data_IF_130928354256
#
_entry.id   IF_130928354256
#
_cell.length_a   1.000
_cell.length_b   1.000
_cell.length_c   1.000
_cell.angle_alpha   90.00
_cell.angle_beta   90.00
_cell.angle_gamma   90.00
#
_symmetry.space_group_name_H-M   'P 1'
#
loop_
_entity.id
_entity.type
_entity.pdbx_description
1 polymer ?
#
# COMPACT_ATOMS: atom_id res chain seq x y z
N UNK A 1 65.35 0.89 -36.46
CA UNK A 1 64.17 -0.31 -35.89
C UNK A 1 63.60 0.00 -34.95
N UNK A 2 62.34 0.93 -34.68
CA UNK A 2 62.15 1.19 -33.57
C UNK A 2 61.08 0.09 -32.85
N UNK A 3 61.45 -0.15 -31.82
CA UNK A 3 60.56 -1.64 -30.82
C UNK A 3 59.44 -0.34 -30.23
N UNK A 4 58.13 -1.14 -30.89
CA UNK A 4 56.62 -0.71 -30.72
C UNK A 4 56.69 -1.81 -29.29
N UNK A 5 56.88 -1.45 -28.29
CA UNK A 5 56.41 -1.98 -27.08
C UNK A 5 54.88 -1.95 -26.97
N UNK A 6 54.22 -3.11 -27.24
CA UNK A 6 52.65 -3.79 -27.20
C UNK A 6 52.49 -3.44 -25.86
N UNK A 7 52.09 -2.71 -25.06
CA UNK A 7 51.94 -2.97 -23.80
C UNK A 7 50.25 -3.16 -23.33
N UNK A 8 50.61 -4.19 -22.69
CA UNK A 8 49.12 -4.90 -22.73
C UNK A 8 47.38 -4.53 -22.57
N UNK A 9 46.77 -5.37 -23.22
CA UNK A 9 45.58 -5.08 -23.30
C UNK A 9 45.03 -5.61 -21.53
N UNK A 10 44.33 -4.42 -20.80
CA UNK A 10 44.14 -4.83 -19.76
C UNK A 10 43.59 -5.84 -19.58
N UNK A 11 43.72 -7.38 -18.80
CA UNK A 11 42.73 -7.95 -18.08
C UNK A 11 41.77 -7.57 -18.01
N UNK A 12 40.64 -8.66 -18.83
CA UNK A 12 39.33 -8.92 -18.55
C UNK A 12 39.03 -8.73 -16.99
N UNK A 13 38.77 -8.25 -16.15
CA UNK A 13 38.00 -8.08 -14.75
C UNK A 13 37.40 -9.66 -14.79
N UNK A 14 38.40 -10.24 -13.30
CA UNK A 14 37.45 -11.72 -13.36
C UNK A 14 35.60 -11.50 -13.29
N UNK A 15 34.69 -12.28 -14.08
CA UNK A 15 33.88 -13.01 -13.85
C UNK A 15 33.28 -13.03 -12.79
N UNK A 16 32.53 -11.69 -11.65
CA UNK A 16 31.95 -12.07 -11.10
C UNK A 16 30.22 -12.45 -10.60
N UNK A 17 30.38 -13.83 -10.23
CA UNK A 17 28.76 -14.53 -10.39
C UNK A 17 27.59 -13.65 -9.64
N UNK A 18 26.45 -13.71 -10.31
CA UNK A 18 24.77 -13.06 -9.70
C UNK A 18 25.53 -13.49 -8.07
N UNK A 19 25.86 -14.88 -7.67
CA UNK A 19 25.46 -15.44 -6.19
C UNK A 19 26.91 -14.66 -5.77
N UNK A 20 27.72 -14.60 -6.10
CA UNK A 20 28.66 -14.02 -5.18
C UNK A 20 28.55 -12.18 -5.22
N UNK A 21 28.34 -11.35 -5.83
CA UNK A 21 27.42 -10.50 -5.88
C UNK A 21 26.63 -10.30 -4.89
N UNK A 22 25.68 -10.95 -4.91
CA UNK A 22 24.24 -11.31 -3.61
C UNK A 22 24.90 -11.38 -2.37
N UNK A 23 25.89 -12.23 -2.50
CA UNK A 23 26.48 -12.97 -1.21
C UNK A 23 27.25 -11.61 -0.53
N UNK A 24 27.98 -10.62 -1.32
CA UNK A 24 28.93 -9.72 -1.16
C UNK A 24 27.57 -8.21 -0.66
N UNK A 25 26.93 -8.21 -1.17
CA UNK A 25 25.88 -7.36 -0.60
C UNK A 25 25.30 -7.85 0.77
N UNK A 26 24.45 -8.34 0.81
CA UNK A 26 23.77 -9.32 2.26
C UNK A 26 25.40 -9.55 2.96
N UNK A 27 26.51 -9.09 3.10
CA UNK A 27 27.39 -9.02 4.11
C UNK A 27 27.62 -7.01 4.17
N UNK A 28 27.40 -6.49 3.32
CA UNK A 28 27.32 -4.96 3.46
C UNK A 28 26.28 -4.97 4.76
N UNK A 29 24.73 -5.63 4.43
CA UNK A 29 23.85 -5.54 5.53
C UNK A 29 24.30 -5.71 6.92
N UNK A 30 24.68 -6.83 6.77
CA UNK A 30 25.48 -8.06 8.45
C UNK A 30 26.69 -6.34 9.29
N UNK A 31 27.00 -5.85 7.83
CA UNK A 31 28.11 -4.64 9.06
C UNK A 31 27.53 -3.61 9.03
N UNK A 32 26.20 -3.24 8.40
CA UNK A 32 25.57 -2.70 8.96
C UNK A 32 24.71 -2.79 10.14
N UNK A 33 24.05 -3.87 10.30
CA UNK A 33 23.28 -4.41 11.33
C UNK A 33 24.53 -4.48 12.75
N UNK A 34 26.03 -5.03 12.44
CA UNK A 34 26.71 -4.72 13.61
C UNK A 34 27.13 -3.25 14.25
N UNK A 35 27.15 -2.49 13.24
CA UNK A 35 27.26 -0.88 13.88
C UNK A 35 25.64 0.05 14.13
N UNK A 36 25.07 -1.24 14.68
CA UNK A 36 23.53 -0.62 15.45
C UNK A 36 22.56 -0.61 14.44
N UNK A 37 22.92 -0.29 13.31
CA UNK A 37 21.39 -0.39 12.55
C UNK A 37 20.10 -1.53 12.62
N UNK A 38 19.53 -1.60 13.32
CA UNK A 38 18.32 -2.57 13.16
C UNK A 38 17.65 -2.54 11.75
N UNK A 39 17.81 -3.80 10.89
CA UNK A 39 16.93 -4.04 9.51
C UNK A 39 15.47 -4.75 9.75
N UNK A 40 14.79 -4.73 9.00
CA UNK A 40 13.30 -5.37 8.88
C UNK A 40 13.67 -5.59 7.74
N UNK A 41 13.90 -7.03 7.62
CA UNK A 41 13.85 -7.84 6.34
C UNK A 41 12.56 -7.84 5.85
N UNK A 42 11.73 -8.39 4.53
CA UNK A 42 10.85 -9.21 4.03
C UNK A 42 11.52 -10.01 4.19
N UNK A 43 10.33 -11.46 4.86
CA UNK A 43 10.32 -12.72 4.95
C UNK A 43 9.11 -13.38 4.31
N UNK A 44 9.26 -13.97 3.73
CA UNK A 44 7.59 -14.55 2.93
C UNK A 44 7.68 -15.97 3.93
N UNK A 45 6.42 -16.38 3.90
CA UNK A 45 5.94 -17.32 4.48
C UNK A 45 6.03 -18.70 3.06
N UNK A 46 6.63 -19.36 2.83
CA UNK A 46 6.09 -19.86 1.53
C UNK A 46 6.58 -19.12 0.23
N UNK A 47 5.83 -19.60 -0.77
CA UNK A 47 5.81 -19.18 -2.30
C UNK A 47 5.29 -17.94 -2.47
N UNK A 48 4.20 -17.99 -1.68
CA UNK A 48 3.09 -16.48 -1.96
C UNK A 48 4.19 -15.16 -1.55
N UNK A 49 4.06 -14.29 -1.79
CA UNK A 49 4.32 -13.05 -1.85
C UNK A 49 3.17 -12.37 -0.54
N UNK A 50 1.91 -12.62 -0.68
CA UNK A 50 0.82 -11.96 0.05
C UNK A 50 -0.51 -13.27 -0.40
N UNK A 51 -0.76 -13.23 0.85
CA UNK A 51 -2.25 -13.74 1.61
C UNK A 51 -3.53 -13.18 1.91
N UNK A 52 -3.23 -12.01 2.61
CA UNK A 52 -4.65 -11.26 3.33
C UNK A 52 -5.53 -10.55 2.05
N UNK A 53 -6.33 -10.16 2.18
CA UNK A 53 -6.92 -9.05 1.24
C UNK A 53 -5.79 -8.02 1.39
N UNK A 54 -5.23 -7.07 1.82
CA UNK A 54 -4.56 -5.89 2.13
C UNK A 54 -3.48 -6.03 0.72
N UNK A 55 -2.22 -7.13 1.51
CA UNK A 55 -1.47 -7.56 0.32
C UNK A 55 -1.59 -8.01 -0.75
N UNK A 56 -2.59 -8.82 -1.48
CA UNK A 56 -3.08 -8.91 -2.42
C UNK A 56 -3.32 -8.19 -3.24
N UNK A 57 -4.34 -7.70 -2.35
CA UNK A 57 -4.97 -6.37 -3.57
C UNK A 57 -3.85 -5.50 -3.87
N UNK A 58 -3.19 -5.05 -3.28
CA UNK A 58 -1.59 -4.26 -3.18
C UNK A 58 -0.83 -4.74 -4.38
N UNK A 59 -0.87 -5.94 -4.44
CA UNK A 59 -0.15 -6.69 -5.49
C UNK A 59 -0.92 -6.46 -7.10
N UNK A 60 -2.19 -6.82 -6.91
CA UNK A 60 -2.91 -6.64 -7.76
C UNK A 60 -2.78 -5.31 -8.40
N UNK A 61 -3.59 -4.47 -7.77
CA UNK A 61 -2.91 -2.81 -8.14
C UNK A 61 -2.16 -2.99 -8.89
N UNK A 62 -0.47 -2.81 -8.39
CA UNK A 62 0.81 -2.85 -9.36
C UNK A 62 0.74 -3.37 -9.96
N UNK A 63 0.32 -4.96 -10.28
CA UNK A 63 0.36 -5.96 -11.42
C UNK A 63 -0.56 -5.17 -13.20
N UNK A 64 -1.48 -4.79 -12.22
CA UNK A 64 -2.43 -3.37 -13.11
C UNK A 64 -1.76 -2.73 -13.91
N UNK A 65 -1.12 -1.79 -13.88
CA UNK A 65 0.02 -0.94 -14.68
C UNK A 65 0.96 -1.38 -15.31
N UNK A 66 0.44 -1.67 -16.81
CA UNK A 66 1.27 -1.75 -18.08
C UNK A 66 2.71 -1.71 -17.92
N UNK A 67 2.94 -0.28 -17.75
CA UNK A 67 4.02 0.45 -17.53
C UNK A 67 4.85 -0.33 -17.21
N UNK A 68 4.76 -1.27 -15.75
CA UNK A 68 5.12 -1.94 -14.77
C UNK A 68 6.10 -3.31 -15.36
N UNK A 69 5.36 -4.04 -16.04
CA UNK A 69 4.89 -5.41 -16.31
C UNK A 69 6.22 -5.85 -17.03
N UNK A 70 7.44 -5.50 -17.44
CA UNK A 70 8.22 -6.23 -17.93
C UNK A 70 9.50 -6.44 -16.61
N UNK A 71 9.17 -5.39 -15.64
CA UNK A 71 10.40 -5.69 -14.73
C UNK A 71 9.62 -6.14 -13.11
N UNK A 72 8.15 -6.36 -13.07
CA UNK A 72 7.31 -6.92 -12.13
C UNK A 72 7.82 -8.31 -12.05
N UNK A 73 8.22 -9.50 -13.06
CA UNK A 73 8.52 -10.68 -12.94
C UNK A 73 9.74 -10.63 -11.52
N UNK A 74 11.13 -9.97 -12.66
CA UNK A 74 12.18 -10.08 -11.56
C UNK A 74 12.19 -9.37 -10.44
N UNK A 75 10.70 -8.18 -9.96
CA UNK A 75 11.06 -7.80 -8.65
C UNK A 75 10.53 -8.79 -7.99
N UNK A 76 9.70 -10.05 -8.41
CA UNK A 76 8.87 -10.91 -7.84
C UNK A 76 9.87 -11.86 -7.63
N UNK A 77 11.09 -12.46 -7.95
CA UNK A 77 12.02 -13.06 -8.12
C UNK A 77 13.25 -12.66 -6.59
N UNK A 78 13.88 -11.17 -6.58
CA UNK A 78 14.48 -10.69 -5.37
C UNK A 78 13.48 -10.15 -4.56
N UNK A 79 11.86 -10.43 -4.20
CA UNK A 79 11.42 -10.27 -2.93
C UNK A 79 11.36 -11.66 -2.33
N UNK A 80 11.24 -12.73 -3.02
CA UNK A 80 11.12 -14.27 -3.04
C UNK A 80 12.61 -14.42 -2.36
N UNK A 81 13.71 -13.78 -2.81
CA UNK A 81 14.91 -14.50 -2.41
C UNK A 81 15.47 -13.79 -1.41
N UNK A 82 14.85 -12.72 -0.44
CA UNK A 82 15.11 -12.48 0.53
C UNK A 82 15.74 -10.80 -0.09
N UNK A 83 16.05 -11.07 -1.13
CA UNK A 83 16.71 -9.49 -1.41
C UNK A 83 16.48 -8.22 -0.47
N UNK A 84 15.25 -8.26 -0.40
CA UNK A 84 14.64 -6.89 0.48
C UNK A 84 14.96 -7.18 2.27
N UNK A 85 16.26 -6.40 2.35
CA UNK A 85 16.68 -6.81 3.40
C UNK A 85 16.40 -5.75 4.56
N UNK A 86 16.00 -4.46 4.38
CA UNK A 86 15.09 -3.48 5.24
C UNK A 86 13.84 -3.05 4.34
N UNK A 87 13.01 -2.82 4.90
CA UNK A 87 11.95 -2.19 4.70
C UNK A 87 10.99 -1.72 5.76
N UNK A 88 11.02 0.04 5.45
CA UNK A 88 10.20 0.55 6.69
C UNK A 88 9.28 1.30 5.91
N UNK A 89 8.34 1.01 6.24
CA UNK A 89 7.08 2.17 6.05
C UNK A 89 6.79 3.34 6.73
N UNK A 90 6.29 4.25 6.27
CA UNK A 90 5.90 5.73 7.21
C UNK A 90 4.83 6.22 6.33
N UNK A 91 4.18 7.59 6.92
CA UNK A 91 3.17 8.48 6.35
C UNK A 91 3.93 9.07 5.05
N UNK A 92 2.95 8.02 3.97
CA UNK A 92 3.66 8.76 2.30
C UNK A 92 5.35 8.37 1.81
N UNK A 93 5.80 7.40 2.84
CA UNK A 93 7.16 7.12 2.51
C UNK A 93 7.22 5.27 2.86
N UNK A 94 8.37 4.80 1.74
CA UNK A 94 8.75 3.67 1.96
C UNK A 94 10.32 3.87 1.84
N UNK A 95 11.24 3.70 2.79
CA UNK A 95 12.44 3.32 2.53
C UNK A 95 13.20 2.22 2.35
N UNK A 96 14.08 1.33 1.85
CA UNK A 96 14.67 -0.10 2.03
C UNK A 96 15.92 0.03 1.08
N UNK A 97 16.77 -1.45 1.83
CA UNK A 97 17.50 -1.97 1.45
C UNK A 97 17.77 -2.98 0.47
N UNK A 98 18.42 -2.97 -0.96
CA UNK A 98 17.92 -4.06 -1.61
C UNK A 98 19.36 -4.85 -1.98
N UNK A 99 19.22 -6.05 -1.44
CA UNK A 99 20.66 -6.86 -1.83
C UNK A 99 20.55 -7.12 -3.35
N UNK A 100 21.35 -6.52 -4.15
CA UNK A 100 21.70 -6.92 -5.53
C UNK A 100 23.14 -7.04 -6.13
N UNK A 101 24.12 -6.74 -7.10
CA UNK A 101 24.87 -6.82 -7.26
C UNK A 101 25.76 -5.52 -6.10
N UNK A 102 25.25 -4.71 -5.67
CA UNK A 102 25.48 -4.02 -4.52
C UNK A 102 24.26 -4.05 -3.73
N UNK A 103 24.13 -3.21 -2.37
CA UNK A 103 23.53 -2.59 -1.38
C UNK A 103 22.58 -1.36 -2.33
N UNK A 104 21.87 -1.54 -2.32
CA UNK A 104 20.98 -0.13 -3.15
C UNK A 104 20.05 0.18 -2.17
N UNK A 105 19.60 1.23 -2.06
CA UNK A 105 18.98 2.14 -1.42
C UNK A 105 17.91 2.48 -2.41
N UNK A 106 16.41 2.22 -1.89
CA UNK A 106 15.56 2.64 -2.76
C UNK A 106 14.49 3.49 -2.10
N UNK A 107 14.15 4.30 -2.27
CA UNK A 107 12.90 5.20 -1.59
C UNK A 107 11.75 5.50 -2.51
N UNK A 108 10.18 5.37 -1.99
CA UNK A 108 9.25 5.75 -2.68
C UNK A 108 8.09 6.22 -2.19
N UNK A 109 7.93 7.27 -2.49
CA UNK A 109 7.14 8.22 -1.76
C UNK A 109 5.50 8.16 -2.66
N UNK A 110 4.79 7.97 -1.70
CA UNK A 110 2.98 7.77 -2.00
C UNK A 110 2.26 9.19 -1.54
N UNK A 111 1.77 9.36 -2.56
CA UNK A 111 1.00 10.61 -2.47
C UNK A 111 -0.19 10.65 -1.65
N UNK A 112 -0.30 11.36 -0.52
CA UNK A 112 -1.22 11.27 0.57
C UNK A 112 -2.88 11.52 -0.24
N UNK A 113 -3.31 10.53 0.34
CA UNK A 113 -5.30 10.70 -0.18
C UNK A 113 -5.73 12.04 -0.20
N UNK A 114 -6.46 12.23 -1.63
CA UNK A 114 -7.15 13.52 -1.26
C UNK A 114 -8.34 13.62 -0.52
N UNK A 115 -8.53 14.56 0.50
CA UNK A 115 -9.75 14.55 1.22
C UNK A 115 -10.96 14.40 0.55
N UNK A 116 -11.25 15.17 -0.58
CA UNK A 116 -12.38 14.82 -1.37
C UNK A 116 -12.32 13.32 -1.47
N UNK A 117 -11.61 12.73 -1.97
CA UNK A 117 -11.45 11.17 -2.22
C UNK A 117 -11.95 10.40 -0.91
N UNK A 118 -10.72 10.62 0.07
CA UNK A 118 -10.84 10.35 1.42
C UNK A 118 -12.83 10.25 1.64
N UNK A 119 -13.12 11.86 1.96
CA UNK A 119 -14.56 11.69 2.02
C UNK A 119 -15.71 10.75 1.62
N UNK A 120 -15.28 10.47 0.01
CA UNK A 120 -16.15 9.75 -0.98
C UNK A 120 -16.18 8.05 -0.05
N UNK A 121 -15.10 7.76 0.02
CA UNK A 121 -14.86 6.67 0.20
C UNK A 121 -15.35 6.49 1.95
N UNK A 122 -15.25 7.16 2.96
CA UNK A 122 -15.93 7.33 3.83
C UNK A 122 -17.62 7.48 3.63
N UNK A 123 -18.16 7.61 2.93
CA UNK A 123 -19.84 8.29 2.58
C UNK A 123 -20.09 6.45 2.38
N UNK A 124 -19.25 5.84 0.88
CA UNK A 124 -19.29 4.90 0.67
C UNK A 124 -19.39 3.52 1.29
N UNK A 125 -18.60 3.39 2.43
CA UNK A 125 -17.89 2.65 3.72
C UNK A 125 -19.08 2.59 4.60
N UNK A 126 -19.84 3.89 5.07
CA UNK A 126 -20.56 4.55 5.75
C UNK A 126 -22.03 3.55 6.68
N UNK A 127 -21.91 2.98 7.94
CA UNK A 127 -22.77 2.09 8.46
C UNK A 127 -22.86 1.16 7.74
N UNK A 128 -21.64 0.26 7.41
CA UNK A 128 -20.85 -0.81 6.83
C UNK A 128 -19.82 -1.61 7.18
N UNK A 129 -18.90 -0.88 7.89
CA UNK A 129 -17.83 -1.46 8.81
C UNK A 129 -18.42 -1.74 10.25
N UNK A 130 -18.16 -2.65 10.83
CA UNK A 130 -18.65 -3.30 11.91
C UNK A 130 -17.37 -2.88 13.23
N UNK A 131 -16.42 -3.41 12.62
CA UNK A 131 -15.30 -2.62 13.46
C UNK A 131 -13.52 -2.96 12.67
N UNK A 132 -12.99 -2.18 13.73
CA UNK A 132 -11.16 -1.99 13.23
C UNK A 132 -10.71 -3.38 12.81
N UNK A 133 -11.20 -4.48 13.55
CA UNK A 133 -10.59 -5.63 13.71
C UNK A 133 -10.79 -6.12 12.06
N UNK A 134 -12.32 -6.26 11.93
CA UNK A 134 -13.04 -6.58 10.69
C UNK A 134 -12.52 -5.99 9.50
N UNK A 135 -12.48 -4.80 9.55
CA UNK A 135 -11.56 -3.98 8.30
C UNK A 135 -10.23 -4.54 8.11
N UNK A 136 -9.13 -4.36 9.25
CA UNK A 136 -7.66 -5.34 9.20
C UNK A 136 -7.51 -6.15 8.56
N UNK A 137 -9.03 -7.36 8.94
CA UNK A 137 -8.79 -8.63 8.56
C UNK A 137 -9.34 -8.94 6.79
N UNK A 138 -9.83 -7.48 6.33
CA UNK A 138 -10.57 -7.63 5.14
C UNK A 138 -12.06 -8.80 5.29
N UNK A 139 -12.48 -9.02 6.49
CA UNK A 139 -13.68 -8.86 6.79
C UNK A 139 -14.89 -7.94 6.64
N UNK A 140 -15.00 -7.95 5.51
CA UNK A 140 -16.31 -6.91 4.89
C UNK A 140 -17.12 -7.29 3.64
N UNK A 141 -18.29 -6.66 3.70
CA UNK A 141 -19.14 -6.65 3.09
C UNK A 141 -18.33 -6.64 1.33
N UNK A 142 -19.26 -6.94 0.28
CA UNK A 142 -18.08 -7.03 -1.52
C UNK A 142 -18.48 -5.46 -1.56
N UNK A 143 -19.42 -5.06 -1.32
CA UNK A 143 -19.85 -3.75 -1.47
C UNK A 143 -18.57 -2.57 -0.76
N UNK A 144 -18.25 -2.44 0.42
CA UNK A 144 -17.33 -2.46 1.16
C UNK A 144 -16.29 -2.25 0.36
N UNK A 145 -15.90 -3.81 0.21
CA UNK A 145 -14.22 -4.08 -0.57
C UNK A 145 -14.50 -3.17 -2.14
N UNK A 146 -15.68 -3.60 -2.74
CA UNK A 146 -15.43 -2.67 -3.94
C UNK A 146 -14.73 -1.19 -4.10
N UNK A 147 -15.68 -0.38 -3.20
CA UNK A 147 -15.20 0.77 -2.45
C UNK A 147 -14.24 0.91 -1.88
N UNK A 148 -13.29 0.22 -1.48
CA UNK A 148 -11.83 1.00 -0.95
C UNK A 148 -10.95 0.07 -2.18
N UNK A 149 -11.20 -0.59 -3.27
CA UNK A 149 -10.17 -1.07 -3.97
C UNK A 149 -10.33 -0.45 -5.40
N UNK A 150 -11.62 0.05 -5.73
CA UNK A 150 -11.79 1.22 -7.21
C UNK A 150 -10.67 2.16 -7.36
N UNK A 151 -10.23 1.80 -8.72
CA UNK A 151 -9.26 2.30 -8.74
C UNK A 151 -9.06 4.21 -9.17
N UNK A 152 -10.05 4.77 -9.43
CA UNK A 152 -10.77 6.12 -9.16
C UNK A 152 -10.79 6.92 -8.05
N UNK A 153 -11.59 6.50 -7.62
CA UNK A 153 -12.51 6.79 -6.00
C UNK A 153 -11.80 5.52 -4.95
N UNK A 154 -11.17 4.48 -4.91
CA UNK A 154 -10.80 4.09 -3.65
C UNK A 154 -9.30 4.13 -2.88
N UNK A 155 -8.97 3.56 -2.28
CA UNK A 155 -7.82 3.81 -1.18
C UNK A 155 -6.12 3.81 -2.28
N UNK A 156 -6.39 2.93 -3.26
CA UNK A 156 -5.28 2.34 -3.67
C UNK A 156 -4.65 3.55 -4.67
N UNK A 157 -3.14 3.98 -4.50
CA UNK A 157 -2.51 4.94 -5.09
C UNK A 157 -2.12 4.67 -6.99
N UNK A 158 -2.71 5.32 -7.53
CA UNK A 158 -2.57 5.43 -8.80
C UNK A 158 -1.11 5.34 -8.99
N UNK A 159 -0.67 5.47 -10.63
CA UNK A 159 0.87 5.19 -10.73
C UNK A 159 1.18 6.68 -10.84
N UNK A 160 0.74 7.88 -10.88
CA UNK A 160 1.22 8.97 -10.75
C UNK A 160 1.31 9.99 -9.53
N UNK A 161 0.61 9.15 -8.40
CA UNK A 161 0.36 8.91 -6.86
C UNK A 161 2.07 8.56 -6.33
N UNK A 162 2.57 8.00 -7.00
CA UNK A 162 3.70 7.10 -7.17
C UNK A 162 4.93 7.61 -7.25
N UNK A 163 6.28 8.02 -6.83
CA UNK A 163 7.47 8.10 -6.87
C UNK A 163 8.62 7.51 -6.27
N UNK A 164 9.64 7.31 -7.71
CA UNK A 164 10.49 6.16 -7.04
C UNK A 164 11.93 6.87 -7.47
N UNK A 165 12.83 6.47 -6.52
CA UNK A 165 14.20 6.35 -6.47
C UNK A 165 15.06 5.34 -5.98
N UNK A 166 16.01 5.11 -7.29
CA UNK A 166 16.91 3.94 -6.87
C UNK A 166 18.27 4.62 -6.84
N UNK A 167 18.87 4.07 -6.04
CA UNK A 167 20.72 4.40 -6.32
C UNK A 167 21.30 3.62 -7.15
N UNK A 168 20.43 2.71 -8.33
CA UNK A 168 21.17 1.61 -9.06
C UNK A 168 21.16 2.01 -10.36
N UNK A 169 22.54 1.19 -11.28
CA UNK A 169 22.57 2.16 -12.61
C UNK A 169 21.60 1.74 -13.59
N UNK A 170 20.36 1.64 -12.99
CA UNK A 170 19.08 1.20 -13.95
C UNK A 170 18.11 2.56 -14.56
N UNK A 171 18.57 3.05 -15.45
CA UNK A 171 17.74 4.55 -15.59
C UNK A 171 16.19 4.52 -16.32
N UNK A 172 15.63 2.72 -15.52
CA UNK A 172 13.99 2.43 -16.37
C UNK A 172 13.50 2.87 -15.01
N UNK A 173 12.54 3.71 -15.00
CA UNK A 173 11.73 4.39 -14.42
C UNK A 173 11.08 3.44 -12.97
N UNK A 174 10.78 2.37 -13.12
CA UNK A 174 10.82 1.02 -12.47
C UNK A 174 11.70 -0.38 -12.46
N UNK A 175 12.65 -0.26 -11.75
CA UNK A 175 13.58 -1.12 -11.65
C UNK A 175 13.43 -2.15 -10.83
N UNK A 176 14.11 -3.35 -11.27
CA UNK A 176 14.10 -4.67 -10.20
C UNK A 176 13.85 -4.49 -9.09
N UNK A 177 14.74 -3.92 -8.56
CA UNK A 177 14.95 -3.47 -6.98
C UNK A 177 13.75 -2.55 -6.62
N UNK A 178 13.38 -1.65 -7.19
CA UNK A 178 11.81 -0.86 -6.79
C UNK A 178 10.50 -1.39 -6.92
N UNK A 179 10.46 -2.48 -8.00
CA UNK A 179 9.32 -3.63 -7.86
C UNK A 179 9.18 -4.68 -6.70
N UNK A 180 10.88 -5.18 -6.44
CA UNK A 180 11.01 -5.59 -5.60
C UNK A 180 10.76 -5.10 -3.98
N UNK A 181 10.82 -4.33 -3.86
CA UNK A 181 10.33 -2.92 -2.18
C UNK A 181 9.01 -3.01 -2.50
N UNK A 182 8.26 -2.77 -3.56
CA UNK A 182 6.90 -2.99 -3.98
C UNK A 182 5.89 -3.87 -3.58
N UNK A 183 6.18 -5.24 -4.17
CA UNK A 183 6.01 -6.85 -3.39
C UNK A 183 6.38 -6.70 -2.04
N UNK A 184 7.36 -6.34 -1.86
CA UNK A 184 8.16 -6.23 -0.07
C UNK A 184 6.74 -5.24 0.46
N UNK A 185 6.36 -4.18 -0.13
CA UNK A 185 5.10 -3.56 0.94
C UNK A 185 3.73 -4.62 0.58
N UNK A 186 3.40 -5.49 -0.06
CA UNK A 186 1.91 -6.45 0.16
C UNK A 186 2.79 -7.59 1.09
N UNK A 187 3.81 -8.09 1.28
CA UNK A 187 4.32 -9.16 2.00
C UNK A 187 3.59 -7.87 3.54
N UNK A 188 4.28 -7.19 3.70
CA UNK A 188 4.36 -6.20 4.77
C UNK A 188 2.49 -5.83 5.47
N UNK A 189 2.52 -5.70 4.40
CA UNK A 189 0.75 -5.54 4.75
C UNK A 189 -0.01 -6.56 4.95
N UNK A 190 -0.12 -8.14 4.87
CA UNK A 190 -0.59 -9.15 5.38
C UNK A 190 -0.47 -8.90 6.97
N UNK A 191 0.93 -8.84 7.43
CA UNK A 191 1.12 -8.71 8.89
C UNK A 191 0.53 -7.74 9.64
N UNK A 192 0.61 -6.53 8.82
CA UNK A 192 0.43 -5.17 9.28
C UNK A 192 -0.25 -4.45 7.95
N UNK A 193 -1.67 -4.83 8.06
CA UNK A 193 -2.39 -4.30 7.31
C UNK A 193 -2.71 -2.49 7.74
N UNK A 194 -2.69 -1.92 9.02
CA UNK A 194 -2.96 -0.80 9.61
C UNK A 194 -1.98 0.03 8.54
N UNK A 195 -0.56 0.18 8.11
CA UNK A 195 0.40 0.86 7.68
C UNK A 195 0.11 1.25 5.99
N UNK A 196 -1.29 0.72 5.42
CA UNK A 196 -1.51 1.22 3.91
C UNK A 196 -2.23 2.78 4.10
N UNK A 197 -2.95 2.57 5.30
CA UNK A 197 -3.95 3.65 6.10
C UNK A 197 -2.22 4.36 6.40
N UNK A 198 -1.38 4.13 6.85
CA UNK A 198 -0.37 5.53 7.40
C UNK A 198 -0.45 5.79 5.95
N UNK A 199 0.16 4.36 4.79
CA UNK A 199 1.10 4.85 3.65
C UNK A 199 0.24 6.43 2.75
N UNK A 200 -0.84 5.83 3.02
CA UNK A 200 -1.66 6.98 2.08
C UNK A 200 -2.51 8.28 3.10
N UNK A 201 -1.81 8.07 4.45
CA UNK A 201 -1.99 9.84 5.14
C UNK A 201 -3.61 9.73 6.09
N UNK A 202 -4.12 8.78 6.32
CA UNK A 202 -5.14 8.41 6.02
C UNK A 202 -5.79 8.08 7.92
N UNK A 203 -6.42 8.34 8.64
CA UNK A 203 -7.03 8.20 9.94
C UNK A 203 -7.83 6.63 9.66
N UNK A 204 -7.95 5.78 9.98
CA UNK A 204 -8.70 4.50 10.53
C UNK A 204 -9.46 5.07 10.91
N UNK A 205 -9.22 5.24 12.01
CA UNK A 205 -10.46 5.58 13.01
C UNK A 205 -11.79 6.09 12.63
N UNK A 206 -11.48 7.27 11.76
CA UNK A 206 -12.25 8.04 10.99
C UNK A 206 -13.58 7.35 10.28
N UNK A 207 -12.93 5.90 9.72
CA UNK A 207 -14.07 5.26 8.42
C UNK A 207 -14.73 4.62 9.46
N UNK A 208 -14.80 4.03 10.68
CA UNK A 208 -15.17 3.04 11.66
C UNK A 208 -15.99 3.99 12.57
N UNK A 209 -15.74 4.77 12.55
CA UNK A 209 -16.28 6.25 13.77
C UNK A 209 -17.51 6.37 12.95
N UNK A 210 -17.47 6.61 11.53
CA UNK A 210 -18.37 7.01 10.74
C UNK A 210 -19.23 6.60 10.42
N UNK A 211 -18.79 5.27 10.55
CA UNK A 211 -19.69 3.94 10.17
C UNK A 211 -20.74 4.10 11.38
N UNK A 212 -20.43 3.89 12.39
CA UNK A 212 -20.63 3.34 13.85
C UNK A 212 -21.88 4.65 14.00
N UNK A 213 -21.25 5.71 13.34
CA UNK A 213 -22.35 7.44 14.00
C UNK A 213 -23.64 6.95 12.80
N UNK A 214 -23.81 6.39 11.76
CA UNK A 214 -24.41 6.39 10.87
C UNK A 214 -25.25 5.08 10.79
N UNK A 215 -25.08 3.92 11.62
CA UNK A 215 -25.96 3.12 12.32
C UNK A 215 -26.77 3.77 13.70
N UNK A 216 -25.87 4.46 14.53
CA UNK A 216 -26.78 5.01 15.54
C UNK A 216 -27.83 5.93 15.11
N UNK A 217 -28.04 6.91 14.13
CA UNK A 217 -28.74 7.51 13.94
C UNK A 217 -29.87 6.59 13.54
N UNK A 218 -30.83 6.92 14.36
CA UNK A 218 -32.45 6.63 14.16
C UNK A 218 -32.78 6.85 12.50
N UNK A 219 -32.74 5.53 12.04
CA UNK A 219 -33.88 5.57 10.56
C UNK A 219 -34.86 6.69 10.69
N UNK A 220 -34.89 7.53 9.54
CA UNK A 220 -35.73 8.34 9.71
C UNK A 220 -36.93 7.73 8.86
N UNK A 221 -37.59 6.81 9.84
CA UNK A 221 -39.19 6.41 9.68
C UNK A 221 -39.48 7.47 9.87
N UNK A 222 -40.20 8.38 9.04
CA UNK A 222 -40.90 10.01 8.97
C UNK A 222 -42.43 8.83 10.04
N UNK A 223 -42.35 9.09 10.66
CA UNK A 223 -43.73 8.57 11.71
C UNK A 223 -44.61 9.55 11.22
N UNK A 224 -44.92 8.64 10.81
CA UNK A 224 -47.27 8.74 10.13
C UNK A 224 -47.82 9.23 11.18
N UNK A 225 -47.76 10.56 10.80
CA UNK A 225 -48.66 11.01 11.86
C UNK A 225 -50.31 10.76 12.12
N UNK A 226 -50.28 9.62 11.41
CA UNK A 226 -51.50 8.98 11.63
C UNK A 226 -51.11 7.73 13.34
N UNK A 227 -49.96 7.02 13.07
CA UNK A 227 -49.52 6.28 14.05
C UNK A 227 -49.42 7.10 15.56
N UNK A 228 -49.00 8.23 14.89
CA UNK A 228 -48.53 9.06 16.80
C UNK A 228 -49.86 9.44 17.21
N UNK A 229 -50.47 9.72 16.55
CA UNK A 229 -52.74 9.60 16.98
C UNK A 229 -52.90 8.63 17.57
N UNK A 230 -52.58 7.57 17.11
CA UNK A 230 -53.13 6.00 17.70
C UNK A 230 -52.46 5.69 18.92
N UNK A 231 -50.96 5.87 19.12
CA UNK A 231 -50.39 5.28 19.96
C UNK A 231 -50.61 6.85 21.43
N UNK A 232 -50.68 7.30 21.14
CA UNK A 232 -50.51 8.74 22.32
C UNK A 232 -52.08 9.44 22.61
N UNK A 233 -52.96 8.88 21.42
CA UNK A 233 -54.15 9.74 22.25
C UNK A 233 -54.62 10.87 21.74
N UNK A 234 -53.68 12.08 21.07
CA UNK A 234 -53.65 12.82 20.51
C UNK A 234 -54.13 13.41 19.34
N UNK A 235 -54.98 14.26 19.31
CA UNK A 235 -55.45 14.89 17.97
C UNK A 235 -54.38 15.69 17.47
N UNK A 236 -53.96 15.55 16.60
CA UNK A 236 -52.88 16.34 16.02
C UNK A 236 -53.44 17.56 15.04
N UNK A 237 -53.81 18.69 15.70
CA UNK A 237 -54.55 19.90 14.95
C UNK A 237 -53.81 20.29 13.56
N UNK A 238 -54.48 19.65 12.35
CA UNK A 238 -54.32 20.17 10.93
C UNK A 238 -54.50 21.27 10.13
N UNK A 239 -54.93 22.56 10.76
CA UNK A 239 -54.87 23.74 10.01
C UNK A 239 -53.22 24.27 9.58
N UNK A 240 -53.91 24.40 8.23
CA UNK A 240 -52.64 25.05 7.32
C UNK A 240 -52.29 26.05 7.47
N UNK A 241 -51.03 26.52 7.45
CA UNK A 241 -50.49 27.50 7.47
C UNK A 241 -50.90 28.72 6.36
N UNK A 242 -51.45 29.57 6.85
CA UNK A 242 -51.52 30.57 5.36
C UNK A 242 -50.28 31.34 5.43
N UNK A 243 -49.68 31.24 4.22
CA UNK A 243 -49.39 31.94 3.76
C UNK A 243 -49.53 33.55 3.95
N UNK A 244 -48.98 34.00 4.21
CA UNK A 244 -49.15 36.10 4.33
C UNK A 244 -48.47 36.42 3.27
N UNK A 245 -49.45 36.94 2.63
CA UNK A 245 -48.63 38.12 1.60
C UNK A 245 -47.87 38.75 1.62
#
# INVERSE_FOLDING_TARGET
MADYDFDGYGGFSRYVSVGERRAKALLQAKKLEKRGRVLEPVRLEGQRIASSFWGKEWCKNLESYMDFGNRLPRGRTYVRSGAVVDLRLGAGQIDALVAGSSLYEVSVRIDKLAGKRWGAVIKRCAGRIDSVVGLLRGRLSETVLEALVDRREGLFPAPKEIHFTCSCPDFALLCKHIAAVLYGVGARLDKKPELFFTLRSVVLEELVAKSALRRAAPAKEALDTGSLEGIFGIELDRRPRRRGR
#
